data_IF_976980507651
#
_entry.id   IF_976980507651
#
_cell.length_a   1.000
_cell.length_b   1.000
_cell.length_c   1.000
_cell.angle_alpha   90.00
_cell.angle_beta   90.00
_cell.angle_gamma   90.00
#
_symmetry.space_group_name_H-M   'P 1'
#
loop_
_entity.id
_entity.type
_entity.pdbx_description
1 polymer ?
#
# COMPACT_ATOMS: atom_id res chain seq x y z
N UNK A 1 5.57 18.54 -1.81
CA UNK A 1 4.12 18.34 -1.47
C UNK A 1 3.99 17.35 -0.31
N UNK A 2 3.79 17.40 0.57
CA UNK A 2 3.66 16.39 1.97
C UNK A 2 2.03 15.21 1.45
N UNK A 3 2.59 14.33 0.58
CA UNK A 3 1.77 13.42 0.10
C UNK A 3 1.34 12.86 1.79
N UNK A 4 -0.35 12.33 1.98
CA UNK A 4 -0.55 11.92 3.06
C UNK A 4 -0.21 10.40 2.85
N UNK A 5 0.66 9.60 1.82
CA UNK A 5 1.10 8.37 1.36
C UNK A 5 2.28 7.84 2.05
N UNK A 6 3.00 9.29 2.41
CA UNK A 6 4.39 9.17 2.94
C UNK A 6 4.49 9.20 4.59
N UNK A 7 3.47 9.32 4.95
CA UNK A 7 3.34 10.12 6.45
C UNK A 7 3.22 8.29 7.04
N UNK A 8 2.76 7.15 6.28
CA UNK A 8 3.04 5.73 6.76
C UNK A 8 4.38 5.55 7.27
N UNK A 9 4.81 5.63 6.14
CA UNK A 9 6.43 5.13 5.67
C UNK A 9 7.35 5.93 7.06
N UNK A 10 7.31 7.59 7.21
CA UNK A 10 7.77 8.18 8.29
C UNK A 10 7.43 7.91 9.97
N UNK A 11 6.09 7.02 10.09
CA UNK A 11 5.85 6.77 11.64
C UNK A 11 6.20 5.19 11.61
N UNK A 12 6.49 4.73 10.30
CA UNK A 12 7.04 2.99 10.51
C UNK A 12 8.55 2.83 11.21
N UNK A 13 8.91 2.11 12.15
CA UNK A 13 10.05 1.91 12.14
C UNK A 13 11.03 1.44 10.99
N UNK A 14 11.69 1.83 11.05
CA UNK A 14 12.94 2.12 9.65
C UNK A 14 13.48 0.57 9.42
N UNK A 15 13.66 -0.39 10.54
CA UNK A 15 13.76 -1.94 9.95
C UNK A 15 12.74 -2.29 9.77
N UNK A 16 11.22 -2.08 9.87
CA UNK A 16 10.08 -2.40 8.88
C UNK A 16 10.37 -1.98 7.58
N UNK A 17 10.58 -0.88 7.58
CA UNK A 17 10.35 0.06 6.03
C UNK A 17 11.60 -0.72 5.00
N UNK A 18 12.89 -1.00 5.86
CA UNK A 18 14.19 -1.38 5.22
C UNK A 18 13.85 -2.96 4.57
N UNK A 19 13.07 -3.53 5.88
CA UNK A 19 12.67 -5.08 5.57
C UNK A 19 11.51 -5.17 4.09
N UNK A 20 10.43 -4.32 4.37
CA UNK A 20 9.45 -4.42 3.13
C UNK A 20 10.70 -4.19 1.48
N UNK A 21 11.49 -3.30 1.80
CA UNK A 21 11.89 -2.53 0.67
C UNK A 21 13.15 -3.62 0.21
N UNK A 22 13.73 -4.76 1.13
CA UNK A 22 14.35 -5.60 0.54
C UNK A 22 13.72 -6.29 -0.26
N UNK A 23 12.73 -7.27 0.57
CA UNK A 23 11.93 -7.96 0.35
C UNK A 23 11.13 -7.78 -1.31
N UNK A 24 10.50 -6.26 -1.62
CA UNK A 24 10.06 -5.98 -3.09
C UNK A 24 11.32 -6.10 -3.76
N UNK A 25 12.76 -5.75 -3.44
CA UNK A 25 13.48 -5.67 -4.73
C UNK A 25 13.87 -6.95 -4.73
N UNK A 26 13.75 -8.05 -4.19
CA UNK A 26 14.32 -9.58 -3.88
C UNK A 26 13.32 -10.11 -4.89
N UNK A 27 11.65 -9.92 -5.16
CA UNK A 27 10.58 -10.28 -5.49
C UNK A 27 10.84 -9.96 -7.29
N UNK A 28 11.60 -8.58 -7.49
CA UNK A 28 11.34 -7.74 -9.12
C UNK A 28 12.85 -8.74 -9.25
N UNK A 29 14.02 -8.56 -8.61
CA UNK A 29 15.17 -9.36 -9.38
C UNK A 29 14.85 -10.99 -9.37
N UNK A 30 14.14 -11.70 -8.81
CA UNK A 30 13.47 -12.93 -8.89
C UNK A 30 12.80 -13.17 -10.19
N UNK A 31 12.03 -12.14 -10.81
CA UNK A 31 11.17 -12.04 -11.92
C UNK A 31 11.89 -11.53 -13.03
N UNK A 32 13.09 -10.97 -12.99
CA UNK A 32 13.70 -10.69 -14.07
C UNK A 32 14.51 -11.76 -15.02
N UNK A 33 14.05 -11.56 -16.04
CA UNK A 33 14.60 -12.22 -17.18
C UNK A 33 13.34 -13.67 -17.56
N UNK A 34 12.47 -13.37 -16.77
CA UNK A 34 11.35 -14.31 -17.16
C UNK A 34 9.77 -13.61 -17.30
N UNK A 35 9.18 -13.47 -18.49
CA UNK A 35 8.24 -12.46 -18.36
C UNK A 35 6.83 -13.35 -18.54
N UNK A 36 6.73 -14.81 -18.25
CA UNK A 36 5.50 -15.63 -17.22
C UNK A 36 5.88 -15.40 -15.44
N UNK A 37 7.07 -15.12 -15.05
CA UNK A 37 6.96 -14.94 -13.78
C UNK A 37 6.68 -13.76 -13.56
N UNK A 38 6.74 -12.28 -14.41
CA UNK A 38 6.53 -11.12 -14.53
C UNK A 38 4.94 -11.02 -14.34
N UNK A 39 4.14 -11.68 -15.11
CA UNK A 39 2.82 -11.64 -15.60
C UNK A 39 2.16 -12.23 -14.04
N UNK A 40 2.90 -13.79 -13.63
CA UNK A 40 2.43 -14.16 -12.10
C UNK A 40 2.48 -13.09 -11.32
N UNK A 41 3.50 -12.38 -11.25
CA UNK A 41 3.49 -11.55 -9.83
C UNK A 41 2.70 -10.19 -9.78
N UNK A 42 2.46 -9.67 -11.86
CA UNK A 42 1.14 -8.82 -11.55
C UNK A 42 0.24 -8.94 -11.21
N UNK A 43 -0.51 -10.49 -11.51
CA UNK A 43 -2.00 -10.80 -10.96
C UNK A 43 -1.37 -11.12 -10.00
N UNK A 44 -0.69 -11.48 -8.78
CA UNK A 44 -0.80 -11.43 -6.95
C UNK A 44 -0.87 -9.99 -6.65
N UNK A 45 0.12 -9.10 -7.48
CA UNK A 45 0.17 -7.38 -6.20
C UNK A 45 -1.71 -7.38 -6.91
N UNK A 46 -2.00 -7.72 -7.87
CA UNK A 46 -3.58 -7.27 -8.25
C UNK A 46 -5.08 -7.52 -7.11
N UNK A 47 -4.18 -8.92 -6.47
CA UNK A 47 -5.20 -9.54 -5.11
C UNK A 47 -4.49 -8.89 -3.53
N UNK A 48 -2.78 -8.44 -3.66
CA UNK A 48 -2.89 -7.71 -2.28
C UNK A 48 -3.30 -7.14 -1.96
N UNK A 49 -3.84 -6.89 -0.62
CA UNK A 49 -4.57 -5.77 0.49
C UNK A 49 -3.54 -4.92 0.83
N UNK A 50 -3.50 -3.11 0.50
CA UNK A 50 -2.86 -2.39 0.94
C UNK A 50 -3.46 -2.07 2.29
N UNK A 51 -2.35 -1.17 2.93
CA UNK A 51 -2.94 -1.45 4.39
C UNK A 51 -4.02 -0.30 4.68
N UNK A 52 -4.60 0.41 3.53
CA UNK A 52 -5.56 1.43 3.86
C UNK A 52 -7.06 0.71 3.26
N UNK A 53 -6.71 0.15 2.45
CA UNK A 53 -8.20 -1.06 2.27
C UNK A 53 -8.42 -1.92 3.30
N UNK A 54 -7.09 -2.64 4.27
CA UNK A 54 -7.33 -3.73 5.17
C UNK A 54 -8.03 -2.42 6.50
N UNK A 55 -7.41 -1.47 6.87
CA UNK A 55 -7.81 -0.72 7.93
C UNK A 55 -9.47 -0.30 7.32
N UNK A 56 -9.68 0.37 7.21
CA UNK A 56 -11.12 0.79 6.23
C UNK A 56 -12.69 -0.79 6.36
N UNK A 57 -11.68 -1.66 5.65
CA UNK A 57 -12.45 -2.57 5.55
C UNK A 57 -13.38 -3.14 6.81
N UNK A 58 -11.93 -3.32 7.99
CA UNK A 58 -12.42 -3.90 9.23
C UNK A 58 -12.89 -2.93 10.17
N UNK A 59 -12.52 -1.41 9.75
CA UNK A 59 -13.05 -0.62 10.45
C UNK A 59 -14.54 -0.42 10.20
N UNK A 60 -15.21 -0.70 8.86
CA UNK A 60 -16.51 -0.44 8.56
C UNK A 60 -17.31 -1.49 9.03
N UNK A 61 -16.51 -2.72 8.65
CA UNK A 61 -17.44 -4.38 9.19
C UNK A 61 -17.61 -4.09 10.02
N UNK A 62 -16.32 -3.67 11.33
CA UNK A 62 -17.12 -3.49 12.28
C UNK A 62 -18.34 -2.19 13.02
N UNK A 63 -18.05 -1.18 12.85
CA UNK A 63 -18.95 -0.41 12.80
C UNK A 63 -20.27 -1.24 12.34
N UNK A 64 -19.95 -1.50 10.84
CA UNK A 64 -21.73 -1.71 10.77
C UNK A 64 -22.48 -3.04 11.22
N UNK A 65 -21.82 -3.76 12.17
CA UNK A 65 -22.04 -5.37 12.70
C UNK A 65 -22.60 -4.69 14.27
N UNK A 66 -21.49 -3.37 14.73
CA UNK A 66 -21.86 -2.73 15.86
C UNK A 66 -23.42 -2.05 15.98
N UNK A 67 -23.56 -1.25 14.66
CA UNK A 67 -25.00 -0.82 14.51
C UNK A 67 -25.97 -1.74 13.83
N UNK A 68 -25.50 -2.87 13.82
CA UNK A 68 -26.78 -4.00 13.25
C UNK A 68 -27.34 -4.75 14.68
N UNK A 69 -26.16 -4.91 15.57
CA UNK A 69 -26.81 -5.17 16.79
C UNK A 69 -27.00 -3.89 17.82
N UNK A 70 -26.95 -3.09 17.46
CA UNK A 70 -27.39 -1.90 17.95
C UNK A 70 -28.70 -1.89 18.06
N UNK A 71 -28.83 -1.75 16.71
CA UNK A 71 -30.50 -1.63 16.45
C UNK A 71 -31.08 -2.91 16.77
N UNK A 72 -30.62 -4.34 16.35
CA UNK A 72 -31.13 -5.71 16.59
C UNK A 72 -31.45 -6.31 17.88
N UNK A 73 -30.64 -6.07 18.60
CA UNK A 73 -30.01 -6.72 20.37
C UNK A 73 -30.17 -6.01 21.51
N UNK A 74 -29.31 -4.61 21.41
CA UNK A 74 -29.38 -3.78 22.70
C UNK A 74 -28.85 -2.59 22.07
N UNK A 75 -29.41 -1.13 22.49
CA UNK A 75 -28.50 -0.15 22.00
C UNK A 75 -27.39 0.15 23.03
N UNK A 76 -26.96 -0.93 24.42
CA UNK A 76 -25.19 -0.78 24.50
C UNK A 76 -24.19 -0.80 23.35
N UNK A 77 -24.62 -2.09 22.52
CA UNK A 77 -23.84 -2.18 21.05
C UNK A 77 -23.36 -1.16 20.31
N UNK A 78 -24.04 -0.08 20.40
CA UNK A 78 -23.70 1.31 19.82
C UNK A 78 -22.38 1.82 20.45
N UNK A 79 -21.90 1.70 21.34
CA UNK A 79 -20.34 2.15 21.72
C UNK A 79 -19.44 1.50 20.73
N UNK A 80 -19.55 0.46 20.18
CA UNK A 80 -18.68 0.03 19.35
C UNK A 80 -18.43 0.83 17.62
N UNK A 81 -19.44 1.00 17.36
CA UNK A 81 -18.89 2.03 16.37
C UNK A 81 -18.99 3.40 16.83
N UNK A 82 -19.71 3.68 17.73
CA UNK A 82 -18.99 5.28 18.18
C UNK A 82 -17.67 5.16 18.76
N UNK A 83 -17.08 4.53 19.45
CA UNK A 83 -15.77 4.16 19.46
C UNK A 83 -14.47 4.43 17.90
N UNK A 84 -14.94 3.09 16.78
CA UNK A 84 -14.93 2.65 15.26
C UNK A 84 -14.13 4.35 15.11
N UNK A 85 -15.68 4.76 15.02
CA UNK A 85 -15.68 6.11 13.87
C UNK A 85 -15.12 7.11 14.85
N UNK A 86 -14.93 7.45 15.92
CA UNK A 86 -14.36 8.29 16.79
C UNK A 86 -13.06 8.04 16.84
N UNK A 87 -11.98 6.80 16.67
CA UNK A 87 -10.69 6.61 15.86
C UNK A 87 -10.78 6.79 14.66
N UNK A 88 -11.39 6.30 13.93
CA UNK A 88 -10.86 7.11 12.43
C UNK A 88 -10.69 8.50 12.18
N UNK A 89 -11.86 9.37 12.80
CA UNK A 89 -12.60 10.63 13.14
C UNK A 89 -10.49 11.26 13.67
N UNK A 90 -10.17 10.78 14.54
CA UNK A 90 -8.94 10.88 15.47
C UNK A 90 -7.83 10.54 14.42
N UNK A 91 -7.78 9.84 13.60
CA UNK A 91 -7.16 9.19 12.76
C UNK A 91 -7.26 10.47 11.50
N UNK A 92 -8.32 10.72 11.00
CA UNK A 92 -7.83 11.81 9.75
C UNK A 92 -7.62 12.93 9.95
N UNK A 93 -7.59 13.47 12.14
CA UNK A 93 -7.28 14.82 11.68
C UNK A 93 -6.14 14.92 12.15
N UNK A 94 -5.49 13.36 13.27
CA UNK A 94 -4.05 13.81 14.11
C UNK A 94 -3.10 12.98 13.06
N UNK A 95 -3.42 12.28 11.98
CA UNK A 95 -2.32 11.39 10.96
C UNK A 95 -2.15 10.41 11.63
N UNK A 96 -1.98 10.00 13.04
CA UNK A 96 -1.34 8.93 14.02
C UNK A 96 -2.60 7.92 13.55
N UNK A 97 -1.90 6.59 13.91
CA UNK A 97 -2.53 5.28 14.35
C UNK A 97 -1.86 4.13 14.96
N UNK A 98 -2.18 3.71 15.99
CA UNK A 98 -1.59 2.72 16.65
C UNK A 98 -2.06 1.46 15.87
N UNK A 99 -3.29 1.27 15.18
CA UNK A 99 -2.61 -0.26 14.22
C UNK A 99 -1.50 -0.11 13.48
N UNK A 100 -1.62 0.68 12.78
CA UNK A 100 -0.88 0.84 11.39
C UNK A 100 0.59 0.64 11.78
N UNK A 101 1.29 0.43 12.83
CA UNK A 101 2.42 -0.13 13.20
C UNK A 101 2.22 -1.46 13.26
N UNK A 102 1.69 -2.02 13.94
CA UNK A 102 1.51 -3.52 13.71
C UNK A 102 1.14 -4.14 12.53
N UNK A 103 -0.02 -3.07 11.84
CA UNK A 103 -0.01 -3.90 10.44
C UNK A 103 1.25 -3.81 9.61
N UNK A 104 2.04 -2.78 9.94
CA UNK A 104 3.22 -2.81 8.87
C UNK A 104 4.30 -3.79 9.39
N UNK A 105 4.18 -4.18 11.03
CA UNK A 105 5.26 -5.29 11.61
C UNK A 105 4.23 -6.68 11.04
N UNK A 106 3.41 -6.85 10.09
CA UNK A 106 2.75 -8.13 10.27
C UNK A 106 2.82 -8.17 8.98
N UNK A 107 3.81 -7.14 7.75
CA UNK A 107 4.55 -6.72 6.98
C UNK A 107 3.45 -6.47 5.58
N UNK A 108 1.96 -5.64 6.24
CA UNK A 108 0.77 -4.90 4.85
C UNK A 108 1.35 -4.20 4.83
N UNK A 109 1.25 -3.86 3.45
CA UNK A 109 1.90 -2.57 2.47
C UNK A 109 1.28 -1.73 1.94
N UNK A 110 1.70 -1.06 1.87
CA UNK A 110 0.77 0.30 1.47
C UNK A 110 0.75 0.45 -0.13
N UNK A 111 -0.29 1.06 -0.86
CA UNK A 111 -0.08 0.61 -1.96
C UNK A 111 0.50 1.53 -2.85
N UNK A 112 1.33 2.56 -2.26
CA UNK A 112 2.91 2.81 -3.31
C UNK A 112 3.53 2.13 -2.91
N UNK A 113 3.94 1.31 -1.96
CA UNK A 113 5.18 0.21 -1.89
C UNK A 113 4.50 -0.81 -3.18
N UNK A 114 3.47 -1.71 -3.27
CA UNK A 114 2.67 -2.10 -4.06
C UNK A 114 2.94 -1.34 -5.40
N UNK A 115 2.68 -0.59 -5.52
CA UNK A 115 2.75 0.33 -7.06
C UNK A 115 3.81 0.47 -7.31
N UNK A 116 4.88 1.03 -6.69
CA UNK A 116 6.41 1.04 -7.20
C UNK A 116 6.81 -0.89 -7.88
N UNK A 117 6.52 -1.50 -7.08
CA UNK A 117 7.23 -3.21 -7.87
C UNK A 117 6.36 -3.30 -8.89
N UNK A 118 4.89 -2.84 -8.74
CA UNK A 118 3.95 -3.09 -10.25
C UNK A 118 4.86 -2.26 -11.51
N UNK A 119 4.77 -1.16 -11.29
CA UNK A 119 5.61 -0.20 -12.41
C UNK A 119 6.60 -0.84 -12.85
N UNK A 120 7.59 -1.36 -11.93
CA UNK A 120 8.90 -1.93 -12.05
C UNK A 120 8.98 -3.08 -12.90
N UNK A 121 7.67 -4.03 -12.46
CA UNK A 121 7.81 -5.38 -13.48
C UNK A 121 7.32 -4.99 -14.70
N UNK A 122 6.34 -4.07 -14.88
CA UNK A 122 5.98 -3.50 -16.02
C UNK A 122 7.08 -2.98 -17.10
N UNK A 123 8.11 -2.31 -16.26
CA UNK A 123 9.13 -1.58 -17.19
C UNK A 123 9.83 -3.04 -17.55
N UNK A 124 10.08 -3.82 -16.53
CA UNK A 124 10.88 -5.51 -17.13
C UNK A 124 10.44 -6.11 -18.27
N UNK A 125 8.95 -6.00 -18.04
CA UNK A 125 8.27 -7.01 -19.28
C UNK A 125 8.56 -5.84 -20.68
N UNK A 126 8.43 -4.55 -20.58
CA UNK A 126 9.04 -3.89 -22.00
C UNK A 126 7.70 -3.03 -22.27
N UNK A 127 6.91 -2.89 -21.29
CA UNK A 127 5.50 -1.92 -21.63
C UNK A 127 5.75 -0.68 -21.99
N UNK A 128 6.67 -0.20 -21.64
CA UNK A 128 6.91 1.71 -21.97
C UNK A 128 7.63 1.41 -22.66
N UNK A 129 8.18 0.48 -23.95
CA UNK A 129 9.15 0.98 -25.06
C UNK A 129 8.60 1.62 -26.12
N UNK A 130 6.70 1.83 -26.05
CA UNK A 130 6.25 2.41 -27.10
C UNK A 130 5.52 3.60 -26.92
N UNK A 131 6.20 4.49 -25.33
CA UNK A 131 5.73 5.66 -24.92
C UNK A 131 6.55 6.25 -25.69
N UNK A 132 6.07 7.40 -26.54
CA UNK A 132 6.91 8.56 -27.24
C UNK A 132 7.06 9.37 -25.92
N UNK A 133 9.03 8.93 -25.89
CA UNK A 133 9.50 10.06 -25.31
C UNK A 133 9.33 11.26 -25.82
N UNK A 134 8.47 12.16 -25.43
CA UNK A 134 8.79 13.41 -25.67
C UNK A 134 10.08 14.31 -24.88
N UNK A 135 11.43 13.74 -25.88
CA UNK A 135 12.55 14.43 -25.55
C UNK A 135 13.54 13.23 -25.32
N UNK A 136 14.31 13.85 -26.55
CA UNK A 136 15.81 13.32 -26.75
C UNK A 136 16.65 12.36 -25.58
N UNK A 137 16.95 11.28 -26.03
CA UNK A 137 18.14 10.78 -26.01
C UNK A 137 18.85 10.12 -24.82
N UNK A 138 19.30 9.40 -25.28
CA UNK A 138 20.49 8.28 -24.57
C UNK A 138 20.17 7.91 -22.92
N UNK A 139 19.87 6.81 -22.78
CA UNK A 139 20.84 6.01 -21.80
C UNK A 139 20.56 5.99 -20.13
N UNK A 140 19.80 6.85 -19.75
CA UNK A 140 19.58 6.39 -18.30
C UNK A 140 18.05 5.66 -17.79
N UNK A 141 17.00 4.99 -18.61
CA UNK A 141 16.30 4.89 -18.53
C UNK A 141 15.36 4.00 -17.09
N UNK A 142 16.12 3.44 -16.81
CA UNK A 142 16.29 2.46 -15.84
C UNK A 142 16.27 3.12 -14.33
N UNK A 143 17.00 3.92 -13.86
CA UNK A 143 17.48 4.18 -12.93
C UNK A 143 16.20 6.02 -12.26
N UNK A 144 16.34 6.73 -13.61
CA UNK A 144 15.65 7.69 -13.63
C UNK A 144 14.35 7.48 -14.10
N UNK A 145 13.75 6.29 -14.18
CA UNK A 145 12.18 5.59 -13.84
C UNK A 145 11.99 5.56 -12.42
N UNK A 146 13.27 4.70 -11.82
CA UNK A 146 12.84 4.32 -10.13
C UNK A 146 13.34 5.92 -9.63
N UNK A 147 13.80 6.77 -9.61
CA UNK A 147 13.99 8.11 -9.06
C UNK A 147 12.35 9.01 -9.46
N UNK A 148 11.60 9.04 -10.74
CA UNK A 148 10.71 9.48 -10.81
C UNK A 148 9.67 9.06 -9.93
N UNK A 149 9.73 7.40 -9.70
CA UNK A 149 8.38 6.72 -9.57
C UNK A 149 8.79 7.08 -7.64
N UNK A 150 9.84 7.45 -7.62
CA UNK A 150 10.28 7.46 -5.74
C UNK A 150 9.99 9.35 -5.16
N UNK A 151 9.77 10.37 -6.68
CA UNK A 151 9.26 11.61 -6.07
C UNK A 151 7.71 11.27 -5.76
#
# INVERSE_FOLDING_TARGET
>A
MTNTVDRVTRHTDDAVNRRIEAETGAHIRRCAGNPLAIERRLRALDREWDIERVLETNASLLAFAGVALGALVNRRFLWLPATVTAFLFQHAVQGWCPPLPILRRLGIRTAREIEVERVALKILRGDFRDVPSGRDGRGGGAEEAVRAARA
#
